data_IF_981787745337
#
_entry.id   IF_981787745337
#
_cell.length_a   1.000
_cell.length_b   1.000
_cell.length_c   1.000
_cell.angle_alpha   90.00
_cell.angle_beta   90.00
_cell.angle_gamma   90.00
#
_symmetry.space_group_name_H-M   'P 1'
#
loop_
_entity.id
_entity.type
_entity.pdbx_description
1 polymer ?
#
# COMPACT_ATOMS: atom_id res chain seq x y z
N UNK A 1 -15.20 -21.29 -5.39
CA UNK A 1 -15.57 -21.12 -4.04
C UNK A 1 -14.74 -20.12 -3.29
N UNK A 2 -15.35 -19.14 -3.32
CA UNK A 2 -14.75 -17.84 -2.86
C UNK A 2 -14.24 -17.79 -1.49
N UNK A 3 -13.31 -17.75 -0.71
CA UNK A 3 -12.67 -17.00 0.24
C UNK A 3 -12.40 -15.96 0.62
N UNK A 4 -14.12 -15.33 0.74
CA UNK A 4 -13.81 -13.92 1.09
C UNK A 4 -13.03 -14.02 2.28
N UNK A 5 -11.66 -13.21 2.85
CA UNK A 5 -11.19 -13.13 4.35
C UNK A 5 -12.25 -11.93 4.64
N UNK A 6 -13.08 -13.13 5.97
CA UNK A 6 -13.69 -12.09 7.38
C UNK A 6 -12.85 -10.84 7.81
N UNK A 7 -12.99 -9.99 7.75
CA UNK A 7 -12.83 -8.59 8.03
C UNK A 7 -12.82 -8.77 9.89
N UNK A 8 -11.55 -9.32 10.25
CA UNK A 8 -11.07 -8.83 11.36
C UNK A 8 -10.31 -7.78 11.11
N UNK A 9 -11.09 -6.44 11.46
CA UNK A 9 -10.58 -5.38 12.02
C UNK A 9 -10.20 -5.44 13.02
N UNK A 10 -8.41 -5.00 12.79
CA UNK A 10 -7.64 -4.92 13.62
C UNK A 10 -8.10 -3.52 14.45
N UNK A 11 -8.86 -3.35 15.39
CA UNK A 11 -9.19 -2.30 16.00
C UNK A 11 -7.89 -1.42 16.37
N UNK A 12 -7.60 -0.61 15.51
CA UNK A 12 -6.56 0.42 15.95
C UNK A 12 -7.16 1.22 17.29
N UNK A 13 -6.33 0.98 18.23
CA UNK A 13 -6.78 1.36 19.60
C UNK A 13 -6.59 2.89 19.47
N UNK A 14 -7.65 3.59 19.18
CA UNK A 14 -7.71 5.32 19.44
C UNK A 14 -7.06 5.49 20.58
N UNK A 15 -5.58 5.85 20.68
CA UNK A 15 -5.44 6.28 21.48
C UNK A 15 -5.64 8.09 21.98
N UNK A 16 -7.16 7.83 22.59
CA UNK A 16 -7.58 9.25 22.57
C UNK A 16 -6.79 10.18 24.33
N UNK A 17 -5.82 10.20 23.77
CA UNK A 17 -5.02 11.35 24.47
C UNK A 17 -4.43 12.20 23.79
N UNK A 18 -5.98 13.20 24.21
CA UNK A 18 -5.85 14.95 23.56
C UNK A 18 -4.65 15.44 24.27
N UNK A 19 -3.47 14.82 24.46
CA UNK A 19 -2.35 15.57 25.04
C UNK A 19 -1.21 15.86 23.65
N UNK A 20 -0.91 17.15 23.92
CA UNK A 20 0.34 17.55 23.19
C UNK A 20 1.46 17.14 22.58
N UNK A 21 1.45 15.94 21.96
CA UNK A 21 2.47 15.25 21.27
C UNK A 21 2.72 15.93 20.01
N UNK A 22 4.02 16.74 20.25
CA UNK A 22 4.94 17.02 19.63
C UNK A 22 5.25 15.81 18.44
N UNK A 23 5.25 16.38 17.25
CA UNK A 23 5.35 15.06 16.25
C UNK A 23 6.10 15.88 15.30
N UNK A 24 7.53 15.72 14.92
CA UNK A 24 8.52 15.84 13.83
C UNK A 24 8.11 15.19 13.11
N UNK A 25 7.89 16.39 11.85
CA UNK A 25 8.01 15.81 10.45
C UNK A 25 9.52 15.04 10.26
N UNK A 26 9.98 14.31 9.84
CA UNK A 26 11.30 13.60 9.26
C UNK A 26 11.41 13.45 7.88
N UNK A 27 10.49 12.76 6.76
CA UNK A 27 9.97 12.69 5.56
C UNK A 27 9.49 12.03 5.03
N UNK A 28 8.48 12.57 4.02
CA UNK A 28 7.64 12.48 3.56
C UNK A 28 5.91 11.39 4.03
N UNK A 29 6.13 10.88 5.12
CA UNK A 29 4.85 10.41 6.07
C UNK A 29 5.33 10.13 7.39
N UNK A 30 6.69 9.50 7.04
CA UNK A 30 7.48 9.46 8.51
C UNK A 30 7.99 10.76 9.67
N UNK A 31 7.41 10.68 10.44
CA UNK A 31 7.28 11.41 11.88
C UNK A 31 7.91 10.85 13.11
N UNK A 32 8.48 11.73 14.04
CA UNK A 32 9.13 10.85 15.13
C UNK A 32 8.35 11.65 16.66
N UNK A 33 8.31 11.47 18.01
CA UNK A 33 8.19 12.27 18.61
C UNK A 33 9.26 12.46 19.46
N UNK A 34 9.64 13.07 20.94
CA UNK A 34 10.62 13.53 21.99
C UNK A 34 11.46 12.34 22.02
N UNK A 35 10.71 11.28 22.00
CA UNK A 35 11.49 9.69 22.46
C UNK A 35 11.85 8.97 21.51
N UNK A 36 11.73 9.46 20.21
CA UNK A 36 12.21 8.87 19.46
C UNK A 36 11.60 7.49 18.33
N UNK A 37 10.15 7.80 19.21
CA UNK A 37 8.84 6.63 18.66
C UNK A 37 9.28 7.19 16.80
N UNK A 38 8.68 6.19 15.95
CA UNK A 38 8.26 6.46 14.73
C UNK A 38 6.88 6.27 14.58
N UNK A 39 6.36 7.08 13.90
CA UNK A 39 5.03 7.42 13.35
C UNK A 39 5.06 7.35 11.42
N UNK A 40 3.66 7.14 11.44
CA UNK A 40 3.74 6.95 9.65
C UNK A 40 1.80 7.89 10.16
N UNK A 41 2.13 8.87 9.31
CA UNK A 41 1.06 10.02 9.36
C UNK A 41 0.19 9.73 8.04
N UNK A 42 -1.00 9.41 8.37
CA UNK A 42 -2.33 9.26 7.18
C UNK A 42 -3.42 10.75 7.90
N UNK A 43 -4.70 10.76 6.79
CA UNK A 43 -5.28 11.56 6.80
C UNK A 43 -6.69 10.67 6.92
N UNK A 44 -7.41 11.23 7.76
CA UNK A 44 -8.73 10.75 7.97
C UNK A 44 -9.84 11.93 7.94
N UNK A 45 -10.82 11.49 6.76
CA UNK A 45 -12.33 12.41 6.66
C UNK A 45 -12.82 12.23 7.60
N UNK A 46 -13.63 12.92 8.23
CA UNK A 46 -14.89 12.73 8.92
C UNK A 46 -16.17 13.52 8.03
N UNK A 47 -16.88 12.57 7.90
CA UNK A 47 -18.26 13.25 7.25
C UNK A 47 -18.82 14.24 7.71
N UNK A 48 -19.87 15.08 7.33
CA UNK A 48 -20.30 16.16 7.62
C UNK A 48 -21.72 15.56 7.01
N UNK A 49 -22.32 14.95 8.30
CA UNK A 49 -24.02 15.11 7.59
C UNK A 49 -24.41 16.15 7.89
N UNK A 50 -25.06 16.71 6.92
CA UNK A 50 -25.97 17.89 6.54
C UNK A 50 -26.13 18.82 6.08
N UNK A 51 -24.73 19.93 6.29
CA UNK A 51 -24.73 21.61 6.34
C UNK A 51 -23.71 22.01 5.29
N UNK A 52 -22.98 21.53 4.42
CA UNK A 52 -22.19 22.10 2.97
C UNK A 52 -21.25 22.59 3.82
N UNK A 53 -20.47 22.02 4.90
CA UNK A 53 -19.28 22.41 5.20
C UNK A 53 -18.07 21.76 5.06
N UNK A 54 -17.07 22.18 4.85
CA UNK A 54 -15.96 21.35 4.30
C UNK A 54 -15.44 20.45 5.38
N UNK A 55 -15.21 19.36 4.70
CA UNK A 55 -14.98 17.74 5.31
C UNK A 55 -13.39 18.61 6.29
N UNK A 56 -13.78 17.32 7.31
CA UNK A 56 -12.93 17.76 8.79
C UNK A 56 -11.63 16.69 8.38
N UNK A 57 -10.62 17.43 7.95
CA UNK A 57 -9.37 16.57 8.14
C UNK A 57 -8.42 17.02 9.44
N UNK A 58 -8.57 14.90 9.82
CA UNK A 58 -7.54 15.15 10.65
C UNK A 58 -6.64 14.67 10.72
N UNK A 59 -5.44 14.84 11.48
CA UNK A 59 -3.90 13.61 10.87
C UNK A 59 -3.77 12.66 12.22
N UNK A 60 -4.04 11.48 11.92
CA UNK A 60 -3.50 10.22 12.51
C UNK A 60 -1.95 9.78 12.77
N UNK A 61 -1.48 9.63 13.84
CA UNK A 61 -0.23 9.31 14.01
C UNK A 61 -0.07 7.57 13.91
N UNK A 62 0.11 6.78 12.91
CA UNK A 62 0.39 5.49 13.14
C UNK A 62 1.67 4.49 14.10
N UNK A 63 2.04 4.00 14.84
CA UNK A 63 3.02 3.71 15.37
C UNK A 63 3.52 2.00 15.13
N UNK A 64 3.00 1.52 15.03
CA UNK A 64 2.46 -0.14 14.62
C UNK A 64 2.22 -0.19 13.46
N UNK A 65 2.53 -1.22 12.50
CA UNK A 65 2.52 -1.01 11.13
C UNK A 65 2.40 -3.03 11.32
N UNK A 66 1.20 -3.42 10.21
CA UNK A 66 0.97 -4.87 9.60
C UNK A 66 2.07 -5.88 9.23
N UNK A 67 2.63 -6.59 9.71
CA UNK A 67 3.18 -7.59 9.41
C UNK A 67 2.43 -8.67 8.36
N UNK A 68 1.48 -9.06 8.76
CA UNK A 68 0.56 -9.58 8.74
C UNK A 68 -0.97 -9.53 9.17
N UNK A 69 -1.75 -10.47 9.10
CA UNK A 69 -3.22 -9.97 9.40
C UNK A 69 -3.55 -10.51 11.08
N UNK A 70 -2.38 -10.86 11.42
CA UNK A 70 -2.07 -11.02 13.15
C UNK A 70 -0.99 -10.79 13.72
N UNK A 71 -0.82 -9.89 13.18
CA UNK A 71 0.93 -10.01 13.87
C UNK A 71 1.38 -8.05 13.48
N UNK A 72 1.62 -7.04 14.43
CA UNK A 72 1.63 -5.77 14.26
C UNK A 72 3.20 -5.72 14.63
N UNK A 73 4.44 -4.96 14.60
CA UNK A 73 5.52 -4.47 14.88
C UNK A 73 5.41 -2.46 15.47
N UNK A 74 6.32 -2.29 16.20
CA UNK A 74 6.44 -0.67 16.06
C UNK A 74 7.47 -0.35 15.19
N UNK A 75 7.08 0.72 14.08
CA UNK A 75 7.43 1.34 13.17
C UNK A 75 9.34 1.91 13.46
N UNK A 76 9.32 2.03 14.99
CA UNK A 76 11.10 2.31 15.47
C UNK A 76 12.11 1.16 15.47
N UNK A 77 11.07 0.14 15.62
CA UNK A 77 12.08 -1.42 15.59
C UNK A 77 12.40 -1.96 14.05
N UNK A 78 11.51 -1.36 13.08
CA UNK A 78 12.02 -1.86 11.40
C UNK A 78 12.19 -0.61 10.40
N UNK A 79 11.47 0.75 10.69
CA UNK A 79 12.39 1.73 9.84
C UNK A 79 13.47 2.00 10.09
N UNK A 80 14.65 2.18 8.65
CA UNK A 80 15.36 3.06 8.49
C UNK A 80 15.37 3.89 8.04
N UNK A 81 15.19 5.17 8.92
CA UNK A 81 15.06 6.60 8.77
C UNK A 81 15.28 7.53 7.46
N UNK A 82 17.06 6.71 7.45
CA UNK A 82 18.21 7.54 6.35
C UNK A 82 17.46 7.33 5.03
N UNK A 83 17.23 5.82 4.90
CA UNK A 83 17.19 5.42 3.52
C UNK A 83 15.38 5.29 3.11
N UNK A 84 14.35 5.61 4.22
CA UNK A 84 13.37 5.63 4.12
C UNK A 84 12.97 7.05 2.86
N UNK A 85 11.97 6.40 1.87
CA UNK A 85 11.60 6.92 0.99
C UNK A 85 9.76 6.90 0.27
N UNK A 86 9.63 7.11 0.16
CA UNK A 86 8.03 7.37 -0.68
C UNK A 86 8.66 6.64 -2.13
N UNK A 87 7.75 6.15 -3.10
CA UNK A 87 8.34 5.23 -4.18
C UNK A 87 7.10 5.46 -5.46
N UNK A 88 6.11 5.08 -4.47
CA UNK A 88 4.91 5.42 -5.38
C UNK A 88 3.52 5.81 -5.20
N UNK A 89 2.27 5.84 -5.20
CA UNK A 89 1.08 6.68 -4.53
C UNK A 89 0.78 6.05 -3.20
N UNK A 90 0.93 4.19 -3.47
CA UNK A 90 0.81 3.55 -2.25
C UNK A 90 2.08 2.33 -1.94
N UNK A 91 3.26 3.26 -2.34
CA UNK A 91 4.44 2.25 -1.79
C UNK A 91 5.67 3.00 -1.30
N UNK A 92 6.11 2.41 -0.51
CA UNK A 92 7.45 3.05 0.25
C UNK A 92 8.31 2.09 0.74
N UNK A 93 9.49 2.81 0.85
CA UNK A 93 10.64 1.44 1.28
C UNK A 93 11.62 2.48 1.70
N UNK A 94 12.74 1.69 2.72
CA UNK A 94 13.70 1.98 3.07
C UNK A 94 14.94 0.98 2.37
N UNK A 95 16.01 1.20 2.97
CA UNK A 95 16.93 0.12 2.51
C UNK A 95 16.59 -1.70 2.92
N UNK A 96 16.07 -1.82 3.93
CA UNK A 96 15.35 -3.33 4.61
C UNK A 96 14.24 -3.95 3.87
N UNK A 97 13.36 -3.04 3.91
CA UNK A 97 12.12 -3.22 4.12
C UNK A 97 10.62 -2.43 2.86
N UNK A 98 9.76 -2.73 2.59
CA UNK A 98 9.28 -2.07 1.60
C UNK A 98 7.67 -2.20 2.38
N UNK A 99 7.07 -0.67 2.12
CA UNK A 99 5.83 -0.75 2.75
C UNK A 99 4.80 -0.25 1.97
N UNK A 100 3.31 -1.30 2.12
CA UNK A 100 2.30 -0.77 1.39
C UNK A 100 1.54 -0.03 2.02
N UNK A 101 0.78 1.01 1.57
CA UNK A 101 -0.34 1.67 2.23
C UNK A 101 -1.61 1.55 1.87
N UNK A 102 -2.91 1.49 2.39
CA UNK A 102 -4.24 0.77 1.71
C UNK A 102 -4.66 2.34 2.56
N UNK A 103 -5.06 3.08 1.75
CA UNK A 103 -5.88 4.71 1.61
C UNK A 103 -7.57 4.23 2.17
N UNK A 104 -7.89 4.81 3.23
CA UNK A 104 -9.63 4.44 3.54
C UNK A 104 -9.64 5.80 3.91
N UNK A 105 -10.96 6.34 3.97
CA UNK A 105 -12.28 7.00 4.08
C UNK A 105 -11.57 7.78 5.52
N UNK A 106 -11.67 6.72 6.63
CA UNK A 106 -10.95 7.54 7.74
C UNK A 106 -9.53 7.07 8.17
N UNK A 107 -8.44 7.10 7.47
CA UNK A 107 -7.10 6.82 8.09
C UNK A 107 -6.52 5.66 6.65
N UNK A 108 -5.50 5.76 6.90
CA UNK A 108 -4.78 4.46 6.33
C UNK A 108 -4.01 3.40 7.02
N UNK A 109 -4.57 1.83 6.73
CA UNK A 109 -3.79 0.91 7.38
C UNK A 109 -2.69 0.66 6.40
N UNK A 110 -1.52 0.76 7.19
CA UNK A 110 -0.43 0.30 6.41
C UNK A 110 0.73 -1.68 6.90
N UNK A 111 1.23 -1.80 5.99
CA UNK A 111 1.77 -3.24 6.03
C UNK A 111 3.40 -3.21 5.85
N UNK A 112 3.85 -4.04 5.90
CA UNK A 112 5.38 -4.62 5.84
C UNK A 112 4.77 -5.52 4.64
N UNK A 113 5.64 -5.92 3.59
CA UNK A 113 5.19 -6.50 2.40
C UNK A 113 6.32 -7.59 2.83
N UNK A 114 5.88 -8.67 3.36
CA UNK A 114 7.27 -10.05 3.95
C UNK A 114 7.49 -10.67 2.74
N UNK A 115 9.34 -10.50 2.80
CA UNK A 115 10.31 -11.20 2.07
C UNK A 115 10.39 -10.05 1.00
N UNK A 116 9.84 -9.05 0.40
CA UNK A 116 10.40 -8.31 -0.44
C UNK A 116 11.74 -7.57 -0.33
N UNK A 117 12.05 -7.98 -2.00
CA UNK A 117 13.88 -7.61 -1.44
C UNK A 117 13.72 -6.20 -1.98
N UNK A 118 13.74 -5.44 -1.00
CA UNK A 118 13.54 -3.77 -1.33
C UNK A 118 14.79 -3.20 -2.23
N UNK A 119 15.79 -3.70 -2.41
CA UNK A 119 16.79 -3.35 -3.62
C UNK A 119 16.41 -3.44 -4.53
N UNK A 120 16.07 -4.52 -4.95
CA UNK A 120 15.21 -4.83 -6.36
C UNK A 120 13.67 -4.36 -6.77
N UNK A 121 13.19 -4.05 -5.26
CA UNK A 121 11.74 -3.47 -5.65
C UNK A 121 11.67 -2.41 -6.73
N UNK A 122 10.89 -2.60 -7.71
CA UNK A 122 10.56 -1.58 -8.43
C UNK A 122 8.78 -1.45 -9.18
N UNK A 123 8.50 -0.61 -9.06
CA UNK A 123 7.01 0.23 -9.40
C UNK A 123 7.04 0.16 -10.93
N UNK A 124 5.75 -0.53 -11.20
CA UNK A 124 5.62 -1.10 -12.88
C UNK A 124 4.62 0.11 -13.22
N UNK A 125 5.29 0.73 -14.03
CA UNK A 125 3.78 1.96 -14.91
C UNK A 125 3.30 2.75 -13.72
N UNK A 126 3.78 3.34 -12.94
CA UNK A 126 2.91 4.17 -11.93
C UNK A 126 1.85 3.79 -11.33
N UNK A 127 1.66 2.15 -11.33
CA UNK A 127 0.53 1.22 -10.85
C UNK A 127 0.72 1.21 -9.16
N UNK A 128 -0.67 -0.01 -9.35
CA UNK A 128 -0.53 -0.57 -8.14
C UNK A 128 0.11 -1.92 -8.54
N UNK A 129 0.68 -2.05 -9.36
CA UNK A 129 2.07 -3.34 -9.77
C UNK A 129 3.24 -2.92 -8.89
N UNK A 130 3.86 -3.81 -8.84
CA UNK A 130 5.59 -4.14 -8.26
C UNK A 130 6.45 -5.67 -8.53
N UNK A 131 7.28 -5.21 -8.79
CA UNK A 131 8.07 -6.25 -8.52
C UNK A 131 9.60 -6.09 -8.11
N UNK A 132 10.20 -7.44 -7.33
CA UNK A 132 11.13 -7.37 -7.68
C UNK A 132 12.08 -8.51 -8.26
N UNK A 133 12.97 -8.82 -7.78
CA UNK A 133 14.09 -10.04 -8.37
C UNK A 133 13.42 -11.43 -8.53
N UNK A 134 12.38 -11.79 -7.83
CA UNK A 134 11.57 -13.07 -7.54
C UNK A 134 10.17 -13.23 -7.92
N UNK A 135 9.56 -11.81 -6.99
CA UNK A 135 8.35 -12.07 -7.13
C UNK A 135 7.83 -10.91 -7.64
N UNK A 136 5.77 -10.57 -7.89
CA UNK A 136 5.53 -10.07 -8.65
C UNK A 136 4.59 -9.58 -7.69
N UNK A 137 3.91 -8.27 -7.62
CA UNK A 137 2.92 -7.53 -6.62
C UNK A 137 1.59 -7.17 -6.95
N UNK A 138 0.65 -6.96 -6.43
CA UNK A 138 -0.50 -6.12 -6.77
C UNK A 138 -0.78 -5.75 -5.38
N UNK A 139 -0.76 -4.05 -4.96
CA UNK A 139 -1.11 -3.74 -3.54
C UNK A 139 -0.32 -4.33 -2.45
N UNK A 140 1.11 -4.53 -2.70
CA UNK A 140 1.70 -5.57 -1.77
C UNK A 140 1.63 -7.26 -2.06
N UNK A 141 0.28 -7.23 -2.39
CA UNK A 141 0.30 -8.89 -2.71
C UNK A 141 0.92 -9.85 -3.29
N UNK A 142 1.32 -10.84 -3.07
CA UNK A 142 2.40 -11.70 -4.25
C UNK A 142 1.23 -12.04 -5.16
N UNK A 143 1.51 -11.89 -6.60
CA UNK A 143 0.72 -12.73 -7.45
C UNK A 143 1.56 -14.36 -7.58
N UNK A 144 0.60 -14.77 -7.31
CA UNK A 144 0.72 -16.46 -7.22
C UNK A 144 0.87 -16.57 -8.52
N UNK A 145 2.68 -17.43 -8.94
CA UNK A 145 3.19 -18.10 -10.24
C UNK A 145 3.01 -16.95 -11.29
N UNK A 146 3.10 -15.74 -11.16
CA UNK A 146 3.60 -14.62 -11.96
C UNK A 146 5.10 -14.94 -12.40
N UNK A 147 5.70 -15.19 -13.66
CA UNK A 147 6.74 -15.20 -13.97
C UNK A 147 7.20 -13.54 -14.15
N UNK A 148 8.37 -13.05 -12.88
CA UNK A 148 8.73 -12.05 -12.96
C UNK A 148 9.77 -11.16 -13.90
N UNK A 149 10.35 -12.00 -15.00
CA UNK A 149 11.33 -11.73 -15.69
C UNK A 149 10.51 -11.79 -16.80
N UNK A 150 9.39 -11.85 -17.33
CA UNK A 150 8.35 -11.32 -18.48
C UNK A 150 7.21 -10.52 -17.67
N UNK A 151 6.69 -10.20 -16.69
CA UNK A 151 6.00 -9.82 -16.12
C UNK A 151 6.19 -7.96 -16.36
N UNK A 152 5.30 -7.69 -17.26
CA UNK A 152 5.10 -6.49 -17.78
C UNK A 152 3.67 -5.62 -17.76
N UNK A 153 3.20 -4.67 -17.29
CA UNK A 153 2.08 -3.94 -17.39
C UNK A 153 1.59 -3.85 -19.07
N UNK A 154 0.30 -4.12 -19.24
CA UNK A 154 -0.24 -3.92 -20.70
C UNK A 154 -0.83 -2.59 -20.75
N UNK A 155 -1.34 -1.45 -19.84
CA UNK A 155 -1.50 -0.36 -20.03
C UNK A 155 -2.67 0.03 -21.08
N UNK A 156 -3.63 0.03 -20.41
CA UNK A 156 -4.99 0.54 -21.11
C UNK A 156 -5.99 1.68 -20.30
N UNK A 157 -6.34 2.68 -20.60
CA UNK A 157 -7.08 3.63 -20.21
C UNK A 157 -8.77 3.24 -21.05
N UNK A 158 -9.28 2.54 -19.72
CA UNK A 158 -10.60 2.19 -19.93
C UNK A 158 -11.39 3.84 -19.95
N UNK A 159 -12.43 4.99 -20.32
CA UNK A 159 -13.24 5.83 -20.36
C UNK A 159 -12.98 6.25 -18.90
N UNK A 160 -13.38 5.60 -17.82
CA UNK A 160 -13.02 5.99 -16.83
C UNK A 160 -11.57 5.69 -15.46
N UNK A 161 -10.41 5.48 -16.42
CA UNK A 161 -9.27 6.44 -16.51
C UNK A 161 -8.34 4.99 -15.53
N UNK A 162 -8.14 4.45 -15.05
CA UNK A 162 -7.28 3.40 -14.21
C UNK A 162 -7.25 1.82 -14.24
N UNK A 163 -8.00 1.18 -15.06
CA UNK A 163 -7.71 -0.23 -14.80
C UNK A 163 -6.64 -0.31 -15.78
N UNK A 164 -5.45 -0.91 -14.92
CA UNK A 164 -3.92 -1.56 -15.10
C UNK A 164 -4.61 -3.01 -15.03
N UNK A 165 -4.15 -4.25 -16.70
CA UNK A 165 -3.87 -5.28 -16.76
C UNK A 165 -2.37 -5.19 -16.77
N UNK A 166 -1.90 -6.35 -16.53
CA UNK A 166 -0.82 -7.19 -16.53
C UNK A 166 -0.40 -8.32 -17.14
N UNK A 167 0.73 -9.00 -17.53
CA UNK A 167 0.78 -10.18 -18.55
C UNK A 167 1.94 -10.77 -18.18
N UNK A 168 2.35 -11.86 -17.85
CA UNK A 168 3.68 -12.40 -18.33
C UNK A 168 3.76 -13.22 -19.62
N UNK A 169 4.40 -14.62 -20.01
CA UNK A 169 4.80 -14.93 -20.92
C UNK A 169 3.81 -15.92 -21.26
N UNK A 170 2.62 -16.33 -20.16
CA UNK A 170 2.16 -17.37 -19.96
C UNK A 170 0.31 -16.91 -19.62
N UNK A 171 0.30 -15.69 -18.81
CA UNK A 171 -0.99 -15.37 -18.48
C UNK A 171 -1.00 -14.03 -18.20
N UNK A 172 -2.45 -13.39 -18.50
CA UNK A 172 -3.26 -12.31 -18.04
C UNK A 172 -3.22 -11.74 -15.85
N UNK A 173 -3.27 -11.24 -16.22
CA UNK A 173 -3.60 -10.82 -14.91
C UNK A 173 -4.70 -9.35 -14.82
N UNK A 174 -5.19 -9.49 -14.02
CA UNK A 174 -6.14 -8.23 -13.21
C UNK A 174 -6.24 -7.66 -11.60
N UNK A 175 -6.20 -7.21 -11.54
CA UNK A 175 -6.10 -6.78 -10.05
C UNK A 175 -5.10 -7.68 -8.88
N UNK A 176 -4.30 -8.38 -9.70
CA UNK A 176 -3.31 -9.90 -8.81
C UNK A 176 -3.85 -11.03 -9.22
N UNK A 177 -5.19 -11.08 -9.98
CA UNK A 177 -5.59 -12.36 -10.07
C UNK A 177 -4.95 -13.02 -11.62
N UNK A 178 -5.09 -14.14 -11.97
CA UNK A 178 -4.95 -14.72 -13.45
C UNK A 178 -6.63 -14.48 -13.66
N UNK A 179 -6.07 -13.74 -15.31
CA UNK A 179 -7.53 -13.86 -15.89
C UNK A 179 -7.45 -14.34 -17.27
N UNK A 180 -8.49 -15.03 -18.07
CA UNK A 180 -8.30 -15.20 -19.45
C UNK A 180 -8.50 -14.13 -20.36
N UNK A 181 -7.93 -15.01 -21.76
CA UNK A 181 -7.57 -14.05 -22.83
C UNK A 181 -8.69 -13.28 -23.18
N UNK A 182 -9.86 -14.71 -23.31
CA UNK A 182 -11.48 -13.72 -23.75
C UNK A 182 -11.81 -12.58 -22.80
N UNK A 183 -11.38 -12.55 -21.53
CA UNK A 183 -11.80 -11.40 -20.68
C UNK A 183 -11.51 -9.86 -21.31
N UNK A 184 -9.91 -10.03 -21.71
CA UNK A 184 -9.47 -9.24 -22.33
C UNK A 184 -9.03 -8.42 -23.86
N UNK A 185 -9.81 -9.90 -24.30
CA UNK A 185 -9.01 -9.77 -25.82
C UNK A 185 -9.86 -8.30 -26.75
N UNK A 186 -10.94 -7.87 -26.72
CA UNK A 186 -11.07 -6.49 -27.05
C UNK A 186 -10.32 -5.13 -26.58
N UNK A 187 -9.11 -5.42 -25.63
CA UNK A 187 -8.44 -4.59 -25.20
C UNK A 187 -6.78 -4.71 -25.89
N UNK A 188 -6.50 -6.82 -26.11
CA UNK A 188 -5.38 -7.07 -26.58
C UNK A 188 -4.94 -6.43 -28.57
N UNK A 189 -6.27 -6.00 -28.59
CA UNK A 189 -6.82 -6.55 -30.03
C UNK A 189 -6.81 -5.12 -30.97
N UNK A 190 -6.79 -3.72 -30.41
CA UNK A 190 -7.10 -2.71 -30.64
C UNK A 190 -5.57 -2.30 -30.59
#
# INVERSE_FOLDING_TARGET
>A
MAGCFKENSVKNKESKDRNTQNYFHIKDILYRDGDNNLYFRTTAYNDFSDNNEKMLKTYLYINEIGINDTTSVKLKSIVDTTSFKKVSYIYYKDKNNVFVEYPMAYGSSFFVIENADSKTFEILNHSYYAKDKINCYYRGKIISGADNKSFRILSQKDGNGNTSYAKDNKKYYKEGYTISYQEIKDFVTN
#
